data_IF_515303980039
#
_entry.id   IF_515303980039
#
_cell.length_a   1.000
_cell.length_b   1.000
_cell.length_c   1.000
_cell.angle_alpha   90.00
_cell.angle_beta   90.00
_cell.angle_gamma   90.00
#
_symmetry.space_group_name_H-M   'P 1'
#
loop_
_entity.id
_entity.type
_entity.pdbx_description
1 polymer ?
#
# COMPACT_ATOMS: atom_id res chain seq x y z
N UNK A 1 31.04 -22.79 -82.11
CA UNK A 1 31.74 -22.67 -81.17
C UNK A 1 31.18 -20.93 -80.21
N UNK A 2 30.92 -20.73 -80.73
CA UNK A 2 30.12 -19.15 -80.42
C UNK A 2 28.67 -19.27 -79.31
N UNK A 3 28.02 -20.19 -80.06
CA UNK A 3 26.64 -20.56 -79.37
C UNK A 3 27.00 -21.23 -78.06
N UNK A 4 27.51 -21.76 -78.05
CA UNK A 4 27.68 -22.81 -76.59
C UNK A 4 28.68 -21.75 -75.56
N UNK A 5 28.56 -20.47 -75.80
CA UNK A 5 28.93 -19.61 -74.78
C UNK A 5 27.87 -18.76 -74.41
N UNK A 6 26.78 -18.73 -75.36
CA UNK A 6 26.18 -18.09 -75.07
C UNK A 6 24.76 -18.90 -73.60
N UNK A 7 25.48 -20.48 -73.73
CA UNK A 7 24.53 -20.91 -72.55
C UNK A 7 25.28 -21.22 -71.17
N UNK A 8 26.16 -20.49 -71.01
CA UNK A 8 27.00 -20.66 -70.03
C UNK A 8 26.64 -19.11 -69.27
N UNK A 9 26.01 -18.04 -70.06
CA UNK A 9 25.46 -16.79 -69.28
C UNK A 9 24.11 -16.94 -68.63
N UNK A 10 23.63 -17.75 -68.54
CA UNK A 10 22.41 -18.50 -67.93
C UNK A 10 22.98 -18.92 -66.47
N UNK A 11 23.81 -20.42 -66.51
CA UNK A 11 23.92 -20.78 -65.43
C UNK A 11 25.09 -19.89 -64.55
N UNK A 12 26.01 -18.85 -64.81
CA UNK A 12 26.32 -17.95 -64.11
C UNK A 12 25.28 -16.55 -63.77
N UNK A 13 24.74 -16.70 -64.35
CA UNK A 13 23.61 -15.95 -63.45
C UNK A 13 22.71 -16.49 -62.56
N UNK A 14 22.37 -17.78 -62.69
CA UNK A 14 21.72 -18.45 -61.66
C UNK A 14 22.53 -18.88 -60.39
N UNK A 15 23.75 -19.14 -60.36
CA UNK A 15 24.97 -19.64 -59.77
C UNK A 15 25.09 -18.19 -58.90
N UNK A 16 25.32 -16.99 -59.77
CA UNK A 16 25.44 -15.98 -58.73
C UNK A 16 24.19 -15.37 -58.16
N UNK A 17 23.20 -15.02 -58.60
CA UNK A 17 22.14 -15.13 -57.67
C UNK A 17 21.65 -15.87 -56.80
N UNK A 18 22.04 -17.23 -56.74
CA UNK A 18 22.02 -18.30 -55.72
C UNK A 18 23.40 -18.15 -54.57
N UNK A 19 24.12 -17.48 -54.69
CA UNK A 19 25.39 -17.24 -54.21
C UNK A 19 24.66 -16.09 -53.19
N UNK A 20 24.38 -14.96 -54.19
CA UNK A 20 24.14 -13.66 -53.08
C UNK A 20 22.82 -13.87 -52.41
N UNK A 21 21.65 -14.86 -52.58
CA UNK A 21 20.56 -15.07 -52.07
C UNK A 21 21.16 -15.99 -50.61
N UNK A 22 22.25 -17.00 -50.91
CA UNK A 22 22.41 -17.53 -49.82
C UNK A 22 23.26 -17.08 -48.85
N UNK A 23 24.22 -15.93 -48.96
CA UNK A 23 25.01 -14.94 -48.38
C UNK A 23 23.79 -13.95 -47.23
N UNK A 24 22.98 -13.58 -48.21
CA UNK A 24 22.09 -12.60 -47.55
C UNK A 24 21.37 -13.40 -46.79
N UNK A 25 20.79 -14.78 -47.14
CA UNK A 25 19.81 -15.52 -46.18
C UNK A 25 20.80 -15.82 -44.80
N UNK A 26 21.85 -15.85 -44.77
CA UNK A 26 22.96 -16.87 -44.01
C UNK A 26 23.40 -15.27 -42.63
N UNK A 27 23.51 -14.21 -43.39
CA UNK A 27 23.86 -12.82 -42.94
C UNK A 27 22.82 -12.43 -42.02
N UNK A 28 21.31 -12.65 -42.57
CA UNK A 28 20.35 -12.50 -41.53
C UNK A 28 19.72 -13.32 -40.50
N UNK A 29 19.95 -14.22 -40.75
CA UNK A 29 20.41 -15.63 -39.81
C UNK A 29 21.06 -15.33 -38.89
N UNK A 30 22.21 -15.18 -39.23
CA UNK A 30 23.21 -14.94 -38.23
C UNK A 30 23.15 -14.37 -37.19
N UNK A 31 23.12 -12.71 -37.83
CA UNK A 31 22.84 -11.20 -37.19
C UNK A 31 21.41 -11.69 -35.62
N UNK A 32 20.76 -12.39 -36.67
CA UNK A 32 19.43 -12.36 -35.22
C UNK A 32 19.51 -13.42 -34.53
N UNK A 33 20.17 -13.95 -34.46
CA UNK A 33 20.91 -15.11 -33.56
C UNK A 33 21.77 -14.54 -32.20
N UNK A 34 22.73 -13.52 -32.83
CA UNK A 34 23.71 -12.83 -31.86
C UNK A 34 22.80 -11.91 -31.20
N UNK A 35 22.21 -11.09 -32.14
CA UNK A 35 21.11 -10.23 -31.19
C UNK A 35 20.49 -11.20 -30.38
N UNK A 36 19.64 -12.02 -30.22
CA UNK A 36 18.97 -12.49 -29.17
C UNK A 36 19.67 -12.87 -28.48
N UNK A 37 21.28 -13.51 -28.47
CA UNK A 37 22.15 -13.95 -27.39
C UNK A 37 22.74 -12.81 -26.56
N UNK A 38 22.97 -11.58 -26.84
CA UNK A 38 23.19 -10.33 -26.62
C UNK A 38 21.79 -9.71 -25.40
N UNK A 39 20.66 -9.90 -25.92
CA UNK A 39 19.36 -9.60 -25.30
C UNK A 39 19.62 -10.48 -24.09
N UNK A 40 19.17 -11.84 -24.42
CA UNK A 40 19.73 -12.75 -22.91
C UNK A 40 20.78 -12.64 -21.92
N UNK A 41 21.82 -12.27 -22.95
CA UNK A 41 23.01 -11.49 -21.56
C UNK A 41 22.71 -10.52 -21.05
N UNK A 42 22.15 -9.44 -21.08
CA UNK A 42 21.43 -7.85 -21.05
C UNK A 42 20.49 -8.14 -19.91
N UNK A 43 19.66 -9.46 -20.30
CA UNK A 43 18.29 -9.79 -19.24
C UNK A 43 19.10 -10.24 -17.93
N UNK A 44 19.98 -11.30 -17.90
CA UNK A 44 20.96 -11.65 -16.97
C UNK A 44 21.64 -10.93 -16.16
N UNK A 45 22.43 -9.68 -16.66
CA UNK A 45 23.01 -8.51 -16.25
C UNK A 45 21.89 -8.32 -15.02
N UNK A 46 20.33 -7.83 -15.44
CA UNK A 46 19.45 -7.43 -14.77
C UNK A 46 19.23 -8.36 -13.80
N UNK A 47 19.27 -9.39 -14.03
CA UNK A 47 18.48 -10.54 -13.08
C UNK A 47 19.31 -10.62 -11.64
N UNK A 48 20.62 -10.06 -11.93
CA UNK A 48 21.70 -10.45 -11.02
C UNK A 48 22.01 -8.65 -10.69
N UNK A 49 21.45 -7.71 -10.80
CA UNK A 49 21.71 -6.48 -10.26
C UNK A 49 22.81 -5.29 -11.13
N UNK A 50 23.10 -6.07 -12.12
CA UNK A 50 23.86 -5.25 -12.82
C UNK A 50 23.83 -4.16 -13.89
N UNK A 51 23.04 -3.32 -13.23
CA UNK A 51 22.19 -2.31 -14.30
C UNK A 51 23.26 -1.83 -15.03
N UNK A 52 24.47 -1.28 -14.86
CA UNK A 52 25.35 -0.38 -15.83
C UNK A 52 25.82 -1.57 -16.95
N UNK A 53 26.60 -2.99 -16.52
CA UNK A 53 26.46 -3.92 -17.73
C UNK A 53 25.43 -4.53 -18.34
N UNK A 54 24.23 -4.25 -18.14
CA UNK A 54 22.69 -4.05 -18.55
C UNK A 54 22.26 -3.10 -19.61
N UNK A 55 22.89 -1.80 -19.47
CA UNK A 55 22.46 -0.57 -19.72
C UNK A 55 23.91 -0.94 -21.19
N UNK A 56 25.02 -0.90 -20.81
CA UNK A 56 26.18 -1.31 -21.63
C UNK A 56 25.91 -2.24 -23.21
N UNK A 57 24.89 -3.24 -22.67
CA UNK A 57 24.57 -4.38 -23.15
C UNK A 57 23.56 -3.93 -24.25
N UNK A 58 22.40 -3.37 -23.79
CA UNK A 58 21.84 -3.29 -24.67
C UNK A 58 21.51 -1.59 -25.38
N UNK A 59 22.56 -0.87 -25.39
CA UNK A 59 22.85 -0.06 -26.17
C UNK A 59 23.89 -0.52 -26.76
N UNK A 60 24.68 -1.34 -26.77
CA UNK A 60 25.06 -2.42 -28.58
C UNK A 60 24.38 -2.76 -28.91
N UNK A 61 22.95 -3.55 -28.57
CA UNK A 61 22.40 -4.08 -29.68
C UNK A 61 21.65 -3.28 -30.05
N UNK A 62 21.09 -2.38 -29.84
CA UNK A 62 20.61 -0.83 -30.34
C UNK A 62 21.47 -0.26 -31.33
N UNK A 63 22.90 -0.45 -31.37
CA UNK A 63 23.72 0.29 -32.62
C UNK A 63 23.72 -0.69 -33.70
N UNK A 64 23.57 -2.39 -33.33
CA UNK A 64 23.50 -3.05 -34.54
C UNK A 64 21.72 -3.60 -35.00
N UNK A 65 21.03 -3.61 -34.04
CA UNK A 65 19.50 -3.81 -34.36
C UNK A 65 18.63 -2.45 -33.75
N UNK A 66 18.39 -1.62 -34.57
CA UNK A 66 17.57 -0.32 -34.33
C UNK A 66 15.99 -0.99 -34.29
N UNK A 67 15.56 -2.09 -35.23
CA UNK A 67 14.39 -2.11 -34.82
C UNK A 67 13.31 -3.18 -33.78
N UNK A 68 14.26 -3.61 -32.83
CA UNK A 68 13.69 -4.46 -32.32
C UNK A 68 12.81 -3.61 -30.48
N UNK A 69 12.27 -3.62 -30.61
CA UNK A 69 10.97 -2.84 -29.59
C UNK A 69 11.34 -3.11 -28.16
N UNK A 70 11.32 -4.51 -27.67
CA UNK A 70 11.53 -4.90 -27.03
C UNK A 70 13.36 -4.64 -25.89
N UNK A 71 13.79 -4.53 -26.57
CA UNK A 71 15.07 -3.61 -26.31
C UNK A 71 15.05 -2.47 -26.02
N UNK A 72 14.13 -1.45 -26.73
CA UNK A 72 13.73 0.06 -26.10
C UNK A 72 13.29 -0.04 -24.67
N UNK A 73 12.41 -1.17 -24.82
CA UNK A 73 11.63 -1.38 -23.51
C UNK A 73 12.25 -1.62 -22.68
N UNK A 74 12.85 -2.66 -22.51
CA UNK A 74 13.86 -2.96 -21.86
C UNK A 74 14.93 -1.33 -20.87
N UNK A 75 15.56 -0.77 -22.06
CA UNK A 75 16.53 -0.21 -21.72
C UNK A 75 15.90 1.48 -21.18
N UNK A 76 14.70 1.34 -21.51
CA UNK A 76 13.88 2.61 -21.06
C UNK A 76 13.71 2.27 -19.35
N UNK A 77 13.09 0.50 -19.58
CA UNK A 77 12.91 1.02 -17.73
C UNK A 77 14.59 0.92 -16.74
N UNK A 78 15.41 0.38 -16.96
CA UNK A 78 16.84 0.47 -17.33
C UNK A 78 17.46 1.92 -16.80
N UNK A 79 16.52 2.93 -17.72
CA UNK A 79 17.17 4.42 -17.97
C UNK A 79 16.02 4.50 -16.42
N UNK A 80 15.00 4.33 -16.50
CA UNK A 80 13.84 5.02 -15.15
C UNK A 80 14.56 4.24 -13.76
N UNK A 81 14.60 3.23 -13.62
CA UNK A 81 15.46 2.37 -12.57
C UNK A 81 17.05 3.18 -12.05
N UNK A 82 17.62 3.40 -12.78
CA UNK A 82 18.87 4.77 -12.78
C UNK A 82 18.30 5.74 -12.49
N UNK A 83 17.14 6.43 -12.30
CA UNK A 83 17.03 7.69 -12.05
C UNK A 83 16.61 8.43 -13.49
N UNK A 84 17.82 7.80 -14.16
CA UNK A 84 17.61 8.68 -15.74
C UNK A 84 16.00 9.07 -16.41
N UNK A 85 15.35 9.53 -16.02
CA UNK A 85 13.99 9.71 -16.57
C UNK A 85 13.53 10.15 -17.50
N UNK A 86 14.76 11.34 -17.93
CA UNK A 86 14.35 12.65 -19.00
C UNK A 86 14.65 11.37 -20.77
N UNK A 87 15.77 10.37 -20.05
CA UNK A 87 16.09 9.24 -20.89
C UNK A 87 15.45 8.76 -21.35
N UNK A 88 14.51 7.99 -20.28
CA UNK A 88 13.55 6.63 -20.77
C UNK A 88 12.45 7.11 -21.37
N UNK A 89 12.16 9.09 -21.13
CA UNK A 89 10.59 9.95 -21.77
C UNK A 89 11.17 9.53 -23.43
N UNK A 90 11.91 9.93 -23.37
CA UNK A 90 12.85 10.99 -24.97
C UNK A 90 13.00 8.66 -25.67
N UNK A 91 13.35 7.81 -25.27
CA UNK A 91 13.41 6.53 -26.03
C UNK A 91 12.13 5.78 -26.16
N UNK A 92 11.00 6.25 -24.94
CA UNK A 92 9.62 5.55 -25.43
C UNK A 92 8.73 6.74 -26.44
N UNK A 93 8.83 7.86 -26.43
CA UNK A 93 8.46 8.78 -26.76
C UNK A 93 9.14 8.11 -28.54
N UNK A 94 10.08 8.34 -29.11
CA UNK A 94 10.72 7.95 -30.02
C UNK A 94 10.00 6.49 -30.13
N UNK A 95 9.78 5.59 -29.75
CA UNK A 95 9.62 4.40 -29.86
C UNK A 95 7.83 4.13 -30.28
N UNK A 96 7.36 5.17 -29.66
CA UNK A 96 5.73 5.54 -29.97
C UNK A 96 5.48 6.45 -31.65
N UNK A 97 6.70 6.61 -31.56
CA UNK A 97 6.07 7.64 -33.03
C UNK A 97 6.88 7.17 -33.88
N UNK A 98 7.10 5.33 -34.26
CA UNK A 98 7.53 4.84 -35.61
C UNK A 98 5.19 4.04 -35.89
N UNK A 99 5.94 4.42 -37.02
CA UNK A 99 4.49 4.00 -37.76
C UNK A 99 4.10 2.88 -38.00
N UNK A 100 4.93 1.26 -38.00
CA UNK A 100 4.47 0.12 -37.96
C UNK A 100 4.59 -0.50 -36.60
N UNK A 101 4.09 0.15 -35.56
CA UNK A 101 4.41 -0.43 -33.94
C UNK A 101 2.56 -1.67 -34.11
N UNK A 102 3.15 -2.72 -33.57
CA UNK A 102 1.85 -3.70 -33.85
C UNK A 102 0.95 -3.05 -32.41
N UNK A 103 -0.31 -3.33 -32.07
CA UNK A 103 -1.36 -2.60 -31.33
C UNK A 103 -1.00 -2.81 -29.93
N UNK A 104 -0.45 -4.01 -29.49
CA UNK A 104 0.11 -5.02 -27.93
C UNK A 104 1.37 -3.68 -27.65
N UNK A 105 2.28 -3.60 -28.91
CA UNK A 105 3.81 -3.28 -28.43
C UNK A 105 3.48 -1.81 -28.22
N UNK A 106 2.36 -1.01 -28.57
CA UNK A 106 1.81 0.23 -28.67
C UNK A 106 1.67 0.54 -27.75
N UNK A 107 0.36 -0.10 -26.89
CA UNK A 107 -0.21 -0.12 -25.74
C UNK A 107 1.22 -0.11 -24.28
N UNK A 108 1.87 -1.41 -24.75
CA UNK A 108 3.03 -1.47 -23.80
C UNK A 108 4.20 0.10 -23.59
N UNK A 109 3.89 0.62 -25.14
CA UNK A 109 5.13 1.57 -25.01
C UNK A 109 4.34 2.76 -24.59
N UNK A 110 3.28 3.35 -24.53
CA UNK A 110 2.07 4.21 -23.69
C UNK A 110 2.30 4.20 -22.52
N UNK A 111 2.00 2.78 -21.97
CA UNK A 111 1.74 2.19 -20.45
C UNK A 111 3.40 2.75 -20.01
N UNK A 112 4.58 2.06 -20.55
CA UNK A 112 5.60 2.65 -20.14
C UNK A 112 6.20 4.16 -19.84
N UNK A 113 5.74 4.96 -21.00
CA UNK A 113 6.11 6.23 -21.15
C UNK A 113 5.04 6.70 -19.83
N UNK A 114 3.69 6.33 -19.62
CA UNK A 114 3.17 7.38 -18.70
C UNK A 114 4.18 6.53 -17.26
N UNK A 115 4.45 5.91 -17.30
CA UNK A 115 5.10 5.19 -15.97
C UNK A 115 6.50 6.16 -15.67
N UNK A 116 6.99 6.99 -16.53
CA UNK A 116 8.19 7.51 -16.66
C UNK A 116 7.81 9.08 -16.67
N UNK A 117 6.71 9.36 -16.59
CA UNK A 117 6.16 10.48 -15.92
C UNK A 117 5.49 10.63 -14.63
N UNK A 118 4.80 9.18 -14.57
CA UNK A 118 4.78 9.13 -13.06
C UNK A 118 5.44 9.26 -12.15
N UNK A 119 6.75 8.65 -12.38
CA UNK A 119 8.48 8.77 -11.78
C UNK A 119 8.95 9.84 -12.06
N UNK A 120 8.41 10.91 -13.15
CA UNK A 120 9.26 12.50 -13.09
C UNK A 120 8.41 13.33 -12.47
N UNK A 121 7.27 12.77 -11.65
CA UNK A 121 6.24 13.40 -10.53
C UNK A 121 5.01 14.51 -11.77
N UNK A 122 5.48 14.12 -12.84
CA UNK A 122 4.44 15.35 -13.75
C UNK A 122 3.00 14.38 -14.23
N UNK A 123 1.94 14.20 -12.85
CA UNK A 123 1.30 13.12 -12.57
C UNK A 123 0.27 13.38 -13.85
N UNK A 124 -0.42 14.93 -14.46
CA UNK A 124 -0.86 15.16 -15.59
C UNK A 124 -0.60 14.42 -16.29
N UNK A 125 0.03 14.72 -17.07
CA UNK A 125 1.08 13.85 -18.25
C UNK A 125 0.91 12.47 -17.84
N UNK A 126 1.19 11.55 -17.38
CA UNK A 126 0.95 10.11 -16.57
C UNK A 126 -0.51 9.72 -17.17
N UNK A 127 -1.34 10.73 -16.49
CA UNK A 127 -2.66 10.69 -16.47
C UNK A 127 -3.31 10.46 -17.75
N UNK A 128 -2.52 11.27 -18.38
CA UNK A 128 -3.15 11.21 -20.27
C UNK A 128 -2.65 10.25 -21.16
N UNK A 129 -1.58 9.21 -20.59
CA UNK A 129 -1.05 7.99 -21.07
C UNK A 129 -2.08 7.08 -20.21
N UNK A 130 -2.04 7.11 -19.70
CA UNK A 130 -3.16 5.81 -19.03
C UNK A 130 -4.39 5.75 -19.29
N UNK A 131 -4.68 6.87 -19.81
CA UNK A 131 -6.54 6.82 -20.39
C UNK A 131 -5.76 6.44 -21.76
N UNK A 132 -5.19 6.65 -22.52
CA UNK A 132 -5.17 6.63 -23.98
C UNK A 132 -4.93 4.91 -23.89
N UNK A 133 -4.43 4.44 -22.80
CA UNK A 133 -4.12 2.81 -22.42
C UNK A 133 -5.76 2.18 -22.25
N UNK A 134 -6.46 2.67 -21.54
CA UNK A 134 -7.50 2.29 -21.16
C UNK A 134 -8.37 2.34 -22.37
N UNK A 135 -8.41 3.66 -23.01
CA UNK A 135 -9.55 3.26 -24.18
C UNK A 135 -9.03 2.51 -24.66
N UNK A 136 -7.97 2.04 -25.18
CA UNK A 136 -7.66 1.09 -26.62
C UNK A 136 -7.86 -0.21 -26.37
N UNK A 137 -7.85 -0.61 -25.13
CA UNK A 137 -8.16 -1.95 -24.94
C UNK A 137 -9.00 -2.44 -23.05
N UNK A 138 -9.55 -3.40 -23.12
CA UNK A 138 -9.51 -4.85 -21.89
C UNK A 138 -8.68 -5.06 -21.45
N UNK A 139 -7.37 -5.14 -21.53
CA UNK A 139 -6.15 -5.50 -21.64
C UNK A 139 -5.32 -5.65 -20.21
N UNK A 140 -4.53 -6.91 -19.96
CA UNK A 140 -3.72 -6.41 -19.31
C UNK A 140 -3.14 -5.01 -18.52
N UNK A 141 -2.61 -4.29 -19.67
CA UNK A 141 -2.00 -3.42 -19.55
C UNK A 141 -3.32 -2.08 -19.00
N UNK A 142 -4.28 -2.55 -19.30
CA UNK A 142 -5.29 -1.46 -18.88
C UNK A 142 -5.84 -1.43 -17.49
N UNK A 143 -5.55 -2.90 -17.16
CA UNK A 143 -5.40 -2.85 -15.54
C UNK A 143 -4.45 -2.24 -15.22
N UNK A 144 -3.37 -2.75 -15.05
CA UNK A 144 -2.18 -1.51 -15.19
C UNK A 144 -2.31 -0.61 -14.73
N UNK A 145 -2.74 0.55 -15.92
CA UNK A 145 -2.73 2.06 -15.95
C UNK A 145 -3.79 2.18 -14.79
N UNK A 146 -5.37 1.44 -15.01
CA UNK A 146 -5.82 2.02 -14.01
C UNK A 146 -5.55 1.54 -12.36
N UNK A 147 -4.12 1.11 -11.93
CA UNK A 147 -3.54 1.02 -10.87
C UNK A 147 -2.94 1.88 -10.66
N UNK A 148 -2.32 2.80 -11.92
CA UNK A 148 -1.22 3.86 -11.55
C UNK A 148 -2.52 5.19 -11.90
N UNK A 149 -3.14 5.16 -12.23
CA UNK A 149 -4.45 6.08 -11.70
C UNK A 149 -5.05 6.48 -10.84
N UNK A 150 -5.37 5.39 -10.06
CA UNK A 150 -5.41 5.39 -8.71
C UNK A 150 -4.74 5.56 -7.81
N UNK A 151 -3.07 5.90 -8.12
CA UNK A 151 -2.36 6.24 -7.32
C UNK A 151 -2.36 7.40 -7.05
N UNK A 152 -2.09 8.01 -8.39
CA UNK A 152 -2.36 9.44 -9.08
C UNK A 152 -3.55 10.06 -8.23
N UNK A 153 -4.89 9.75 -8.14
CA UNK A 153 -5.87 10.54 -7.62
C UNK A 153 -5.53 10.52 -5.70
N UNK A 154 -5.06 8.97 -5.32
CA UNK A 154 -4.80 9.16 -4.39
C UNK A 154 -4.13 9.83 -3.53
N UNK A 155 -2.59 10.49 -4.29
CA UNK A 155 -1.72 11.49 -4.01
C UNK A 155 -2.41 13.09 -3.98
N UNK A 156 -3.03 12.77 -5.70
CA UNK A 156 -4.05 14.48 -5.72
C UNK A 156 -5.35 14.60 -4.64
N UNK A 157 -5.49 13.46 -4.09
CA UNK A 157 -6.80 13.36 -2.75
C UNK A 157 -8.05 13.62 -3.79
N UNK A 158 -8.22 13.02 -4.96
CA UNK A 158 -9.49 13.15 -5.86
C UNK A 158 -10.03 11.84 -5.93
N UNK A 159 -10.45 11.98 -4.57
CA UNK A 159 -11.35 10.66 -4.24
C UNK A 159 -12.45 10.16 -4.89
N UNK A 160 -13.71 11.09 -5.48
CA UNK A 160 -14.96 10.84 -6.69
C UNK A 160 -13.96 9.96 -7.72
N UNK A 161 -13.06 10.73 -8.28
CA UNK A 161 -12.40 9.95 -9.46
C UNK A 161 -12.24 8.57 -9.38
N UNK A 162 -11.39 8.69 -8.16
CA UNK A 162 -10.72 7.30 -7.68
C UNK A 162 -11.77 6.34 -7.19
N UNK A 163 -12.84 6.62 -7.06
CA UNK A 163 -14.05 5.31 -6.86
C UNK A 163 -14.56 5.10 -8.21
N UNK A 164 -14.90 6.34 -9.14
CA UNK A 164 -15.42 5.86 -10.03
C UNK A 164 -14.48 5.38 -11.25
N UNK A 165 -13.33 5.14 -11.16
CA UNK A 165 -12.20 4.19 -11.32
C UNK A 165 -11.87 2.82 -11.01
N UNK A 166 -11.70 3.11 -9.67
CA UNK A 166 -11.87 1.79 -9.04
C UNK A 166 -12.97 0.92 -9.09
N UNK A 167 -13.99 1.55 -9.96
CA UNK A 167 -15.44 0.67 -9.64
C UNK A 167 -14.87 -0.50 -11.48
N UNK A 168 -14.34 0.28 -12.37
CA UNK A 168 -14.06 -0.61 -13.44
C UNK A 168 -13.27 -1.80 -13.30
N UNK A 169 -11.88 -1.49 -12.41
CA UNK A 169 -11.37 -2.71 -12.50
C UNK A 169 -11.99 -3.99 -10.95
N UNK A 170 -12.91 -3.30 -10.39
CA UNK A 170 -13.82 -4.22 -9.13
C UNK A 170 -14.30 -5.61 -9.69
N UNK A 171 -14.51 -5.95 -11.05
CA UNK A 171 -15.11 -7.08 -11.58
C UNK A 171 -13.81 -8.16 -11.68
N UNK A 172 -12.15 -7.62 -11.45
CA UNK A 172 -11.21 -8.21 -12.37
C UNK A 172 -10.39 -8.31 -10.10
N UNK A 173 -10.14 -7.23 -9.50
CA UNK A 173 -9.71 -7.66 -8.52
C UNK A 173 -10.67 -7.46 -7.16
N UNK A 174 -10.61 -8.08 -6.43
CA UNK A 174 -11.89 -7.71 -5.47
C UNK A 174 -11.39 -6.84 -3.89
N UNK A 175 -9.79 -6.96 -3.86
CA UNK A 175 -9.35 -6.14 -3.18
C UNK A 175 -9.17 -4.51 -3.20
N UNK A 176 -9.83 -4.54 -4.31
CA UNK A 176 -10.20 -3.26 -4.77
C UNK A 176 -11.04 -2.27 -3.64
N UNK A 177 -12.30 -3.30 -3.29
CA UNK A 177 -13.14 -3.21 -2.54
C UNK A 177 -12.68 -2.10 -1.26
N UNK A 178 -11.61 -2.80 -0.60
CA UNK A 178 -10.98 -1.82 0.40
C UNK A 178 -10.81 -0.87 0.12
N UNK A 179 -10.13 -0.64 -1.24
CA UNK A 179 -10.09 0.91 -1.44
C UNK A 179 -10.99 1.56 -1.18
N UNK A 180 -11.44 1.06 -2.37
CA UNK A 180 -13.23 2.13 -1.79
C UNK A 180 -13.68 2.44 -0.95
N UNK A 181 -13.57 1.44 -0.01
CA UNK A 181 -14.15 1.60 1.50
C UNK A 181 -13.36 2.96 2.18
N UNK A 182 -12.20 3.21 1.98
CA UNK A 182 -11.47 3.93 2.01
C UNK A 182 -11.29 5.51 1.55
N UNK A 183 -11.73 5.07 0.68
CA UNK A 183 -11.63 6.49 -0.28
C UNK A 183 -13.57 7.16 -0.14
N UNK A 184 -14.35 6.42 0.54
CA UNK A 184 -15.80 7.01 1.05
C UNK A 184 -15.72 7.59 2.27
N UNK A 185 -14.25 6.82 3.11
CA UNK A 185 -14.01 7.52 4.32
C UNK A 185 -13.50 9.22 4.58
N UNK A 186 -12.49 9.00 3.32
CA UNK A 186 -12.02 9.88 3.38
C UNK A 186 -12.90 11.06 2.76
N UNK A 187 -14.15 11.20 1.59
CA UNK A 187 -14.97 11.81 1.41
C UNK A 187 -15.49 12.14 2.88
N UNK A 188 -16.13 11.36 3.64
CA UNK A 188 -16.62 11.84 5.03
C UNK A 188 -16.24 12.48 5.46
N UNK A 189 -14.53 12.68 5.56
CA UNK A 189 -13.85 12.77 6.84
C UNK A 189 -13.53 14.77 6.31
N UNK A 190 -13.71 14.77 4.69
CA UNK A 190 -13.30 16.57 4.20
C UNK A 190 -14.98 16.85 4.55
N UNK A 191 -16.37 16.14 4.42
CA UNK A 191 -17.46 17.29 4.53
C UNK A 191 -17.26 17.33 6.16
N UNK A 192 -16.90 16.23 7.04
CA UNK A 192 -16.85 16.69 8.37
C UNK A 192 -15.97 18.15 8.57
N UNK A 193 -14.74 18.57 8.19
CA UNK A 193 -13.74 19.33 8.18
C UNK A 193 -14.34 20.42 7.76
N UNK A 194 -15.47 20.59 6.59
CA UNK A 194 -16.52 21.54 6.34
C UNK A 194 -17.52 21.72 6.96
N UNK A 195 -18.08 21.10 7.69
CA UNK A 195 -19.56 21.35 8.61
C UNK A 195 -20.29 20.97 7.65
N UNK A 196 -20.17 20.07 6.69
CA UNK A 196 -21.45 19.53 5.81
C UNK A 196 -22.47 19.03 6.44
N UNK A 197 -23.64 18.84 5.93
CA UNK A 197 -24.85 18.25 6.24
C UNK A 197 -24.31 16.43 6.94
N UNK A 198 -24.13 16.04 8.34
CA UNK A 198 -23.70 14.79 8.66
C UNK A 198 -24.80 14.11 7.50
N UNK A 199 -26.26 13.97 7.95
CA UNK A 199 -26.73 13.20 6.69
C UNK A 199 -25.70 12.65 5.59
N UNK A 200 -25.33 13.18 5.33
CA UNK A 200 -24.38 13.04 3.92
C UNK A 200 -23.36 12.14 3.96
N UNK A 201 -22.51 12.69 5.30
CA UNK A 201 -21.58 11.75 6.13
C UNK A 201 -21.89 10.21 6.13
N UNK A 202 -23.35 10.10 6.76
CA UNK A 202 -23.26 8.46 7.30
C UNK A 202 -23.63 7.83 6.19
N UNK A 203 -24.03 8.57 5.12
CA UNK A 203 -24.74 7.69 3.90
C UNK A 203 -23.14 7.03 3.53
N UNK A 204 -22.19 8.42 3.36
CA UNK A 204 -20.58 7.77 2.58
C UNK A 204 -20.04 6.59 3.42
N UNK A 205 -20.24 7.23 4.82
CA UNK A 205 -20.26 5.50 5.77
C UNK A 205 -20.91 4.23 5.96
N UNK A 206 -21.87 4.36 5.32
CA UNK A 206 -22.87 3.20 4.95
C UNK A 206 -22.19 2.68 3.34
N UNK A 207 -21.75 3.64 2.62
CA UNK A 207 -21.44 3.05 1.76
C UNK A 207 -20.11 2.13 1.74
N UNK A 208 -18.92 2.82 2.35
CA UNK A 208 -17.85 2.29 2.80
C UNK A 208 -17.77 0.91 3.38
N UNK A 209 -18.81 0.87 4.52
CA UNK A 209 -19.35 -0.23 5.13
C UNK A 209 -19.84 -1.29 3.95
N UNK A 210 -20.57 -0.98 2.92
CA UNK A 210 -21.24 -1.58 1.89
C UNK A 210 -20.11 -2.40 0.83
N UNK A 211 -18.65 -1.77 0.68
CA UNK A 211 -17.61 -2.41 -0.07
C UNK A 211 -17.08 -2.94 0.73
N UNK A 212 -16.73 -2.63 2.01
CA UNK A 212 -15.81 -3.66 2.73
C UNK A 212 -17.13 -3.01 4.45
N UNK A 213 -17.56 -4.33 4.22
CA UNK A 213 -18.12 -4.68 5.82
C UNK A 213 -16.99 -4.55 6.98
N UNK A 214 -15.50 -4.89 6.66
CA UNK A 214 -14.46 -4.76 7.77
C UNK A 214 -13.64 -3.90 7.78
N UNK A 215 -14.08 -2.80 7.20
CA UNK A 215 -13.86 -1.32 7.32
C UNK A 215 -13.82 -0.58 8.80
N UNK A 216 -12.65 -0.69 9.16
CA UNK A 216 -12.66 -0.44 10.63
C UNK A 216 -12.82 0.96 11.09
N UNK A 217 -12.38 1.93 10.08
CA UNK A 217 -12.03 3.16 9.88
C UNK A 217 -13.78 4.13 9.95
N UNK A 218 -14.48 3.52 9.12
CA UNK A 218 -15.77 3.55 9.15
C UNK A 218 -17.22 3.71 10.52
N UNK A 219 -16.57 2.49 10.96
CA UNK A 219 -17.14 2.02 12.61
C UNK A 219 -16.58 3.43 13.16
N UNK A 220 -15.33 3.71 13.21
CA UNK A 220 -14.57 4.50 14.20
C UNK A 220 -15.32 6.06 13.89
N UNK A 221 -15.38 6.74 12.78
CA UNK A 221 -16.06 7.67 12.33
C UNK A 221 -17.09 7.96 12.82
N UNK A 222 -17.80 6.88 12.71
CA UNK A 222 -19.12 6.53 12.77
C UNK A 222 -19.96 6.91 14.10
N UNK A 223 -19.44 5.88 15.37
CA UNK A 223 -18.92 5.95 16.59
C UNK A 223 -19.02 7.07 17.27
N UNK A 224 -17.64 7.76 16.82
CA UNK A 224 -17.48 9.82 16.77
C UNK A 224 -18.63 10.71 16.90
N UNK A 225 -19.62 10.22 15.64
CA UNK A 225 -20.76 11.13 15.16
C UNK A 225 -21.62 10.57 16.14
N UNK A 226 -21.91 9.41 16.47
CA UNK A 226 -23.39 9.22 17.50
C UNK A 226 -22.63 9.82 18.85
N UNK A 227 -21.42 9.53 19.39
CA UNK A 227 -20.98 10.12 20.54
C UNK A 227 -20.93 12.09 20.54
N UNK A 228 -20.95 12.99 19.51
CA UNK A 228 -21.56 14.08 19.58
C UNK A 228 -22.75 14.22 18.99
N UNK A 229 -23.83 13.29 19.04
CA UNK A 229 -25.23 13.34 18.59
C UNK A 229 -25.89 12.82 20.20
N UNK A 230 -24.88 12.73 21.46
CA UNK A 230 -25.30 12.01 22.42
C UNK A 230 -26.30 10.94 22.27
N UNK A 231 -25.85 10.14 21.47
CA UNK A 231 -26.59 8.69 20.94
C UNK A 231 -25.34 7.64 21.42
N UNK A 232 -25.49 7.32 23.23
CA UNK A 232 -24.95 6.83 23.75
C UNK A 232 -24.54 5.22 22.96
N UNK A 233 -25.93 4.37 23.01
CA UNK A 233 -26.34 3.45 23.18
C UNK A 233 -26.03 2.98 21.60
N UNK A 234 -26.50 3.83 20.38
CA UNK A 234 -25.97 3.52 19.39
C UNK A 234 -24.27 3.92 18.93
N UNK A 235 -24.13 4.47 19.86
CA UNK A 235 -21.91 4.54 19.43
C UNK A 235 -21.84 3.32 20.38
N UNK A 236 -21.90 2.88 21.75
CA UNK A 236 -21.40 1.57 22.19
C UNK A 236 -21.92 0.43 21.21
N UNK A 237 -22.95 0.01 20.37
CA UNK A 237 -23.06 -0.66 19.89
C UNK A 237 -22.54 -0.45 18.18
N UNK A 238 -21.59 0.33 17.77
CA UNK A 238 -20.77 0.49 16.90
C UNK A 238 -19.34 0.05 17.04
N UNK A 239 -19.05 0.80 18.73
CA UNK A 239 -17.57 0.64 18.82
C UNK A 239 -17.61 -1.25 19.28
N UNK A 240 -18.10 -1.69 19.82
CA UNK A 240 -18.51 -2.91 20.12
C UNK A 240 -18.39 -4.20 18.70
N UNK A 241 -18.80 -3.91 17.26
CA UNK A 241 -18.61 -4.58 16.35
C UNK A 241 -17.40 -4.10 16.42
N UNK A 242 -16.48 -3.67 16.26
CA UNK A 242 -14.96 -3.02 15.56
C UNK A 242 -14.79 -4.81 16.02
N UNK A 243 -14.84 -5.61 17.43
CA UNK A 243 -14.13 -6.49 17.90
C UNK A 243 -14.63 -7.38 16.57
N UNK A 244 -15.68 -8.10 16.23
CA UNK A 244 -15.93 -8.21 15.32
C UNK A 244 -15.28 -8.10 13.73
N UNK A 245 -14.99 -7.18 13.51
CA UNK A 245 -14.31 -6.58 12.49
C UNK A 245 -12.52 -6.57 12.18
N UNK A 246 -12.12 -6.22 12.86
CA UNK A 246 -10.48 -6.43 13.49
C UNK A 246 -10.24 -6.31 15.05
N UNK A 247 -10.08 -7.36 15.43
CA UNK A 247 -9.35 -7.15 16.95
C UNK A 247 -8.13 -6.23 17.36
N UNK A 248 -7.25 -6.12 16.21
CA UNK A 248 -6.20 -5.46 15.98
C UNK A 248 -6.35 -3.99 16.44
N UNK A 249 -7.42 -3.33 16.41
CA UNK A 249 -8.23 -2.00 16.56
C UNK A 249 -8.94 -1.72 17.82
N UNK A 250 -9.42 -2.77 18.68
CA UNK A 250 -9.94 -2.49 19.74
C UNK A 250 -9.68 -1.56 20.73
N UNK A 251 -7.72 -1.27 20.75
CA UNK A 251 -7.20 -0.38 21.64
C UNK A 251 -7.31 1.25 21.37
N UNK A 252 -8.07 1.53 20.22
CA UNK A 252 -8.79 2.33 19.79
C UNK A 252 -10.21 2.16 20.08
N UNK A 253 -11.16 1.88 20.55
CA UNK A 253 -12.27 1.89 20.84
C UNK A 253 -12.31 1.68 22.80
N UNK A 254 -11.11 1.57 23.37
CA UNK A 254 -11.46 1.98 25.16
C UNK A 254 -11.74 2.85 25.30
N UNK A 255 -10.84 3.84 24.75
CA UNK A 255 -11.40 5.59 25.04
C UNK A 255 -12.79 6.07 24.85
N UNK A 256 -13.19 5.97 23.62
CA UNK A 256 -14.51 5.97 23.35
C UNK A 256 -15.65 5.64 23.70
N UNK A 257 -15.65 4.05 24.01
CA UNK A 257 -16.23 3.19 24.85
C UNK A 257 -16.57 3.72 26.51
N UNK A 258 -15.20 4.02 27.23
CA UNK A 258 -15.25 4.85 28.05
C UNK A 258 -16.32 5.78 28.56
N UNK A 259 -16.18 7.25 27.55
CA UNK A 259 -17.18 7.73 27.42
C UNK A 259 -18.52 7.53 27.06
N UNK A 260 -18.68 6.76 26.82
CA UNK A 260 -20.14 6.37 26.52
C UNK A 260 -20.66 5.78 27.57
N UNK A 261 -19.95 4.85 28.06
CA UNK A 261 -20.26 4.23 29.73
C UNK A 261 -20.27 4.96 30.80
N UNK A 262 -19.75 6.08 31.22
CA UNK A 262 -19.95 7.10 31.72
C UNK A 262 -21.54 7.73 31.55
N UNK A 263 -21.37 7.79 30.27
CA UNK A 263 -23.12 8.65 30.28
C UNK A 263 -24.69 7.40 30.32
N UNK A 264 -23.92 6.43 29.90
CA UNK A 264 -24.95 5.03 29.42
C UNK A 264 -25.25 4.36 31.37
N UNK A 265 -26.44 4.30 31.59
CA UNK A 265 -27.22 3.68 32.25
C UNK A 265 -26.71 1.88 33.09
N UNK A 266 -25.25 1.92 32.89
CA UNK A 266 -25.08 0.64 33.13
C UNK A 266 -23.42 1.00 33.25
N UNK A 267 -23.18 2.18 33.33
CA UNK A 267 -22.15 3.13 34.07
C UNK A 267 -20.56 1.91 33.72
N UNK A 268 -19.77 2.52 34.86
CA UNK A 268 -18.23 1.50 34.54
C UNK A 268 -18.22 -0.30 34.93
N UNK A 269 -19.73 -0.46 35.33
CA UNK A 269 -19.90 -1.76 35.24
C UNK A 269 -19.97 -2.56 34.11
N UNK A 270 -20.94 -1.74 33.43
CA UNK A 270 -21.11 -2.39 32.50
C UNK A 270 -20.17 -2.72 30.89
N UNK A 271 -19.04 -1.28 30.95
CA UNK A 271 -18.03 -1.78 30.55
C UNK A 271 -17.37 -2.49 31.06
N UNK A 272 -16.80 -2.82 32.41
CA UNK A 272 -15.95 -3.79 33.14
C UNK A 272 -16.22 -4.85 32.79
N UNK A 273 -17.54 -5.62 32.65
CA UNK A 273 -17.72 -6.98 32.16
C UNK A 273 -17.56 -6.89 30.50
N UNK A 274 -17.95 -5.90 29.79
CA UNK A 274 -17.55 -6.42 28.16
C UNK A 274 -15.64 -5.88 28.29
N UNK A 275 -15.36 -5.47 28.55
CA UNK A 275 -13.66 -5.27 28.55
C UNK A 275 -12.93 -6.77 28.95
N UNK A 276 -13.79 -7.61 30.42
CA UNK A 276 -13.80 -9.06 30.61
C UNK A 276 -13.74 -9.93 29.83
N UNK A 277 -15.07 -10.06 28.86
CA UNK A 277 -15.59 -10.85 27.93
C UNK A 277 -14.13 -10.81 27.01
N UNK A 278 -14.24 -9.59 26.45
CA UNK A 278 -13.38 -9.20 25.40
C UNK A 278 -11.87 -9.72 25.86
N UNK A 279 -11.43 -9.33 26.65
CA UNK A 279 -9.54 -9.82 27.47
C UNK A 279 -9.63 -11.29 27.06
N UNK A 280 -11.11 -12.35 27.73
CA UNK A 280 -11.39 -13.49 27.63
C UNK A 280 -10.59 -14.21 25.86
N UNK A 281 -11.21 -13.66 25.11
CA UNK A 281 -11.26 -13.75 23.72
C UNK A 281 -9.62 -13.54 23.17
N UNK A 282 -9.79 -12.29 23.40
CA UNK A 282 -8.39 -11.42 22.66
C UNK A 282 -7.50 -10.69 23.83
N UNK A 283 -6.28 -11.79 24.21
CA UNK A 283 -5.08 -11.12 25.07
C UNK A 283 -4.55 -10.01 24.66
N UNK A 284 -5.07 -8.99 24.90
CA UNK A 284 -4.21 -7.97 24.40
C UNK A 284 -3.76 -6.87 25.52
N UNK A 285 -2.47 -6.50 26.28
CA UNK A 285 -2.06 -5.46 26.89
C UNK A 285 -2.87 -4.41 27.05
N UNK A 286 -3.61 -3.62 25.86
CA UNK A 286 -3.88 -2.63 26.40
C UNK A 286 -5.71 -3.01 27.22
N UNK A 287 -6.39 -4.10 27.09
CA UNK A 287 -7.49 -4.46 27.55
C UNK A 287 -7.24 -4.59 29.20
N UNK A 288 -6.24 -5.17 29.53
CA UNK A 288 -5.76 -5.35 30.95
C UNK A 288 -5.50 -3.99 31.58
N UNK A 289 -5.07 -3.21 30.93
CA UNK A 289 -4.69 -1.76 31.52
C UNK A 289 -6.10 -1.37 31.63
N UNK A 290 -6.94 -1.33 30.70
CA UNK A 290 -8.07 -0.28 30.97
C UNK A 290 -8.67 -0.86 32.01
N UNK A 291 -9.40 -2.58 32.30
CA UNK A 291 -9.50 -3.03 33.13
C UNK A 291 -8.89 -2.64 34.68
N UNK A 292 -7.51 -2.44 34.96
CA UNK A 292 -6.94 -2.07 36.12
C UNK A 292 -7.31 -0.63 36.05
N UNK A 293 -7.62 0.24 35.07
CA UNK A 293 -8.21 1.84 35.56
C UNK A 293 -9.23 1.50 36.56
N UNK A 294 -10.11 1.28 35.42
CA UNK A 294 -11.41 0.95 36.27
C UNK A 294 -11.47 0.30 37.42
N UNK A 295 -11.11 -0.48 38.16
CA UNK A 295 -10.67 -1.12 38.79
C UNK A 295 -10.18 -0.06 39.76
N UNK A 296 -9.01 0.32 39.67
CA UNK A 296 -8.01 1.11 40.74
C UNK A 296 -9.21 2.60 40.86
N UNK A 297 -10.06 2.93 40.34
CA UNK A 297 -11.25 3.83 40.88
C UNK A 297 -11.55 3.04 42.39
N UNK A 298 -11.98 2.08 42.41
CA UNK A 298 -12.30 1.14 43.49
C UNK A 298 -11.78 0.66 44.80
N UNK A 299 -10.66 0.21 44.12
CA UNK A 299 -9.88 -1.25 45.01
C UNK A 299 -8.54 -0.70 44.36
N UNK A 300 -7.35 -0.32 44.43
CA UNK A 300 -6.50 -0.08 44.21
C UNK A 300 -5.50 -1.70 44.78
N UNK A 301 -5.69 -2.43 45.65
CA UNK A 301 -5.52 -4.10 45.80
C UNK A 301 -5.80 -4.95 45.08
N UNK A 302 -7.20 -4.85 44.61
CA UNK A 302 -7.96 -5.78 43.44
C UNK A 302 -6.91 -5.23 42.54
N UNK A 303 -6.91 -4.15 41.68
CA UNK A 303 -6.17 -3.92 40.46
C UNK A 303 -4.85 -4.03 40.78
N UNK A 304 -3.73 -4.06 41.49
CA UNK A 304 -2.63 -4.35 41.81
C UNK A 304 -2.68 -6.11 41.56
N UNK A 305 -3.00 -6.81 42.28
CA UNK A 305 -3.38 -8.52 42.14
C UNK A 305 -4.04 -9.03 40.57
N UNK A 306 -4.87 -8.06 40.23
CA UNK A 306 -5.40 -8.56 38.75
C UNK A 306 -4.30 -8.41 37.53
N UNK A 307 -3.60 -6.86 37.70
CA UNK A 307 -1.78 -6.76 36.99
C UNK A 307 -0.95 -7.56 37.43
N UNK A 308 -0.95 -7.75 38.37
CA UNK A 308 0.85 -8.82 38.56
C UNK A 308 0.30 -10.27 37.90
N UNK A 309 -0.81 -10.41 38.22
CA UNK A 309 -1.27 -12.04 37.27
C UNK A 309 -1.62 -11.63 35.70
N UNK A 310 -1.62 -10.53 35.55
CA UNK A 310 -1.27 -10.46 33.92
C UNK A 310 -0.22 -10.62 33.05
N UNK A 311 0.72 -9.67 34.34
CA UNK A 311 2.07 -9.60 34.03
C UNK A 311 2.96 -10.55 34.21
N UNK A 312 2.70 -11.91 34.67
CA UNK A 312 3.05 -13.08 35.33
C UNK A 312 2.61 -13.89 33.82
N UNK A 313 1.98 -14.04 32.72
CA UNK A 313 1.73 -14.43 31.55
C UNK A 313 1.68 -13.79 30.46
N UNK A 314 1.92 -12.45 30.44
CA UNK A 314 2.07 -11.74 29.47
C UNK A 314 2.75 -10.22 29.76
N UNK A 315 4.15 -10.32 29.69
CA UNK A 315 5.23 -8.91 30.38
C UNK A 315 5.16 -8.42 29.46
N UNK A 316 4.93 -6.88 29.79
CA UNK A 316 5.05 -5.71 29.08
C UNK A 316 5.86 -4.78 29.77
N UNK A 317 5.92 -3.32 29.17
CA UNK A 317 6.37 -2.22 29.72
C UNK A 317 5.59 -1.08 29.95
N UNK A 318 4.69 -1.14 29.31
CA UNK A 318 3.50 -0.32 30.00
C UNK A 318 2.51 -1.15 31.08
N UNK A 319 2.48 -2.20 30.97
CA UNK A 319 2.24 -3.17 32.45
C UNK A 319 3.03 -3.04 33.58
N UNK A 320 4.14 -2.92 33.68
CA UNK A 320 5.24 -2.87 34.02
C UNK A 320 5.27 -1.11 34.58
N UNK A 321 4.89 -0.33 33.98
CA UNK A 321 4.75 1.18 34.48
C UNK A 321 3.21 1.28 34.75
N UNK A 322 2.47 0.80 34.61
CA UNK A 322 1.57 0.57 35.72
C UNK A 322 1.39 -0.35 37.00
N UNK A 323 2.26 -1.10 37.03
CA UNK A 323 2.67 -1.74 38.18
C UNK A 323 3.06 -0.51 39.45
N UNK A 324 4.39 -0.34 38.11
CA UNK A 324 4.82 0.50 39.08
C UNK A 324 4.28 2.33 40.44
N UNK A 325 2.93 2.74 39.13
CA UNK A 325 2.06 3.57 39.34
C UNK A 325 1.51 3.15 40.19
N UNK A 326 0.21 2.08 40.08
CA UNK A 326 -0.12 1.05 41.20
C UNK A 326 0.35 1.44 42.69
N UNK A 327 2.11 0.67 43.18
CA UNK A 327 2.34 0.27 44.05
C UNK A 327 2.75 2.39 44.72
N UNK A 328 3.36 3.34 43.66
CA UNK A 328 3.61 4.18 44.30
C UNK A 328 2.28 4.73 44.81
N UNK A 329 0.76 4.93 44.28
CA UNK A 329 -0.43 5.04 44.66
C UNK A 329 -0.78 4.54 46.37
N UNK A 330 -0.39 3.33 46.78
CA UNK A 330 -0.16 2.54 48.12
C UNK A 330 0.26 3.42 49.57
N UNK A 331 -0.19 3.58 50.33
CA UNK A 331 0.00 4.73 52.04
C UNK A 331 1.05 4.10 52.09
N UNK A 332 1.09 2.93 52.38
CA UNK A 332 2.28 2.14 53.29
C UNK A 332 3.23 2.01 52.29
N UNK A 333 3.93 2.74 51.24
CA UNK A 333 5.16 2.99 50.69
C UNK A 333 5.82 4.16 51.78
N UNK A 334 7.54 4.00 52.04
CA UNK A 334 8.36 4.17 52.46
C UNK A 334 8.66 4.98 51.48
N UNK A 335 9.97 6.41 52.04
CA UNK A 335 10.04 7.19 51.24
C UNK A 335 11.00 6.99 50.65
N UNK A 336 11.74 5.77 51.16
CA UNK A 336 13.08 5.75 50.30
C UNK A 336 12.53 4.49 49.08
N UNK A 337 11.63 3.70 49.30
CA UNK A 337 10.74 3.20 48.68
C UNK A 337 10.44 3.97 47.29
N UNK A 338 9.36 4.86 47.74
CA UNK A 338 8.98 6.09 46.75
C UNK A 338 9.88 6.62 46.04
N UNK A 339 11.33 6.93 46.20
CA UNK A 339 11.99 7.51 45.55
C UNK A 339 12.92 6.24 44.92
N UNK A 340 12.96 4.91 44.57
CA UNK A 340 13.24 4.04 44.29
C UNK A 340 12.33 3.70 42.76
N UNK A 341 10.96 3.48 43.25
CA UNK A 341 10.00 3.38 42.39
C UNK A 341 9.87 4.71 41.53
N UNK A 342 9.94 5.99 41.42
CA UNK A 342 9.75 7.02 40.93
C UNK A 342 10.75 6.83 39.97
N UNK A 343 12.32 6.77 40.68
CA UNK A 343 13.54 6.29 39.52
C UNK A 343 13.13 5.68 38.28
N UNK A 344 12.66 4.07 38.80
CA UNK A 344 12.47 3.02 37.90
C UNK A 344 11.23 3.04 37.03
N UNK A 345 10.44 4.10 37.26
CA UNK A 345 9.13 4.64 36.62
C UNK A 345 9.54 5.64 35.40
N UNK A 346 10.16 6.41 36.10
CA UNK A 346 11.50 7.39 35.03
C UNK A 346 12.10 6.62 33.69
N UNK A 347 12.98 5.47 34.38
CA UNK A 347 13.48 4.79 33.01
C UNK A 347 12.73 3.77 32.45
N UNK A 348 11.32 3.47 32.60
CA UNK A 348 10.55 2.39 31.93
C UNK A 348 9.53 3.79 30.90
N UNK A 349 9.47 4.89 31.34
CA UNK A 349 9.26 5.74 30.43
C UNK A 349 10.07 6.00 29.61
N UNK A 350 11.44 6.52 30.03
CA UNK A 350 12.46 6.92 28.86
C UNK A 350 12.61 5.18 27.89
N UNK A 351 12.39 4.32 28.27
CA UNK A 351 12.12 2.63 27.29
C UNK A 351 11.22 2.85 26.42
N UNK A 352 9.99 3.49 27.00
CA UNK A 352 8.92 3.71 25.85
C UNK A 352 8.20 4.68 24.98
N UNK A 353 9.10 6.04 25.50
CA UNK A 353 9.07 7.32 24.41
C UNK A 353 9.64 6.94 23.09
N UNK A 354 10.78 6.00 22.87
CA UNK A 354 11.13 5.97 21.65
C UNK A 354 10.54 4.52 21.33
N UNK A 355 9.54 3.82 21.54
CA UNK A 355 8.67 2.92 20.43
C UNK A 355 7.91 3.71 19.88
N UNK A 356 7.38 2.88 18.69
CA UNK A 356 6.71 2.71 17.93
C UNK A 356 5.34 2.62 18.65
N UNK A 357 3.90 2.61 18.67
CA UNK A 357 2.96 2.81 18.76
C UNK A 357 1.82 2.03 17.84
N UNK A 358 2.22 2.59 16.48
CA UNK A 358 1.77 1.25 15.33
C UNK A 358 2.65 0.49 14.44
N UNK A 359 2.15 0.21 13.75
CA UNK A 359 3.75 -0.50 12.79
C UNK A 359 2.65 -1.20 11.33
N UNK A 360 3.31 -1.12 10.51
CA UNK A 360 2.69 -1.49 9.25
C UNK A 360 3.07 -3.13 9.16
N UNK A 361 2.24 -4.11 8.94
CA UNK A 361 2.28 -5.46 8.68
C UNK A 361 2.65 -5.84 7.07
N UNK A 362 2.54 -4.73 6.30
CA UNK A 362 2.91 -5.17 4.78
C UNK A 362 4.50 -4.70 5.12
N UNK A 363 5.02 -3.01 5.18
CA UNK A 363 6.27 -3.16 5.00
C UNK A 363 7.26 -3.08 6.18
N UNK A 364 6.55 -2.90 7.27
CA UNK A 364 7.67 -2.85 9.04
C UNK A 364 7.62 -1.45 9.04
N UNK A 365 7.13 -0.47 8.01
CA UNK A 365 6.85 1.20 9.04
C UNK A 365 6.39 1.31 10.05
N UNK A 366 6.86 1.78 10.99
CA UNK A 366 6.72 2.00 12.25
C UNK A 366 5.81 3.77 12.62
N UNK A 367 5.00 3.64 13.06
CA UNK A 367 4.30 5.73 13.24
C UNK A 367 4.43 5.38 14.92
N UNK A 368 3.68 6.72 15.02
CA UNK A 368 3.44 7.32 16.73
C UNK A 368 2.06 7.40 16.23
N UNK A 369 1.36 7.47 14.66
CA UNK A 369 -0.30 7.99 14.84
C UNK A 369 -0.63 6.75 14.02
N UNK A 370 -1.67 7.05 13.93
CA UNK A 370 -2.70 5.59 12.88
C UNK A 370 -3.02 6.27 11.84
N UNK A 371 -2.28 5.79 10.85
CA UNK A 371 -2.29 6.15 9.27
C UNK A 371 -3.17 5.04 8.57
N UNK A 372 -4.25 5.45 7.73
CA UNK A 372 -5.19 4.49 7.31
C UNK A 372 -4.63 4.03 5.80
N UNK A 373 -3.82 4.94 5.30
CA UNK A 373 -3.16 5.02 4.26
C UNK A 373 -1.13 4.40 4.82
N UNK A 374 -0.57 4.09 4.68
CA UNK A 374 0.47 3.70 4.92
C UNK A 374 1.90 4.24 3.89
N UNK A 375 2.74 5.20 4.60
CA UNK A 375 2.94 6.32 3.87
C UNK A 375 4.26 5.87 3.26
N UNK A 376 4.41 4.68 3.24
CA UNK A 376 5.58 3.88 2.92
C UNK A 376 5.31 2.78 1.64
N UNK A 377 4.57 2.14 1.74
CA UNK A 377 4.15 1.09 0.84
C UNK A 377 2.69 1.62 -0.02
N UNK A 378 1.85 2.27 1.02
CA UNK A 378 0.51 3.11 0.22
C UNK A 378 -0.32 1.94 -0.03
N UNK A 379 -0.38 0.71 1.03
CA UNK A 379 -1.00 0.07 1.90
C UNK A 379 -2.70 0.35 2.27
N UNK A 380 -3.71 0.47 2.26
CA UNK A 380 -4.59 0.76 2.99
C UNK A 380 -4.96 -0.09 4.46
N UNK A 381 -5.19 0.44 5.39
CA UNK A 381 -5.59 -0.41 7.17
C UNK A 381 -4.07 -1.93 6.76
N UNK A 382 -3.26 -1.31 7.00
CA UNK A 382 -2.03 -2.35 7.36
C UNK A 382 -1.23 -1.81 8.08
N UNK A 383 -1.54 -0.46 8.88
CA UNK A 383 -0.74 0.13 9.69
C UNK A 383 -1.83 -0.53 11.20
N UNK A 384 -1.38 -1.52 12.33
CA UNK A 384 -1.78 -1.62 13.47
C UNK A 384 -0.82 -1.07 14.69
N UNK A 385 -2.03 -1.37 15.74
CA UNK A 385 -1.50 -1.10 17.37
C UNK A 385 -0.68 -2.16 16.74
N UNK A 386 0.78 -1.98 18.39
CA UNK A 386 1.65 -2.63 18.67
C UNK A 386 1.22 -3.26 20.26
#
# INVERSE_FOLDING_TARGET
MLELLFLLLPIAAASGWYIAYSQFSNSSSSKKHECNREYLRGLNYLLNEQSDKAVDTFIKILEVDIETVETHLALGVLFRRRGEIDRAIRLHQNLIARPNLAHAQKLQALLALGRDYYCAGLLDRAERFFFEVIDHDDSEYARIAVRYLLEIYQQQKRWEIAIKQAKKISKWDSKIFKNIAHYHCELAQNLLNTQANQKEVIKLLELALKYDAHCVRANLIKGKLAINAEKWEEAITIYQAIKKQDPDYITETLEPLNQCYLQHQSGSIGLLSYLHETLAEHAQTSLSLAIVKLIQEKDNDKALQFLTQQLQAKPSLPGLYQLVDLHLAQENCSLTDKSNLNSLKGLIQKLMENKPIYRCLSCGFNSKILDWLCPACRNWSTIKPL
#
